data_IF_749506439337
#
_entry.id   IF_749506439337
#
_cell.length_a   1.000
_cell.length_b   1.000
_cell.length_c   1.000
_cell.angle_alpha   90.00
_cell.angle_beta   90.00
_cell.angle_gamma   90.00
#
_symmetry.space_group_name_H-M   'P 1'
#
loop_
_entity.id
_entity.type
_entity.pdbx_description
1 polymer ?
#
# COMPACT_ATOMS: atom_id res chain seq x y z
N UNK A 1 -4.11 -6.31 9.87
CA UNK A 1 -4.31 -7.07 9.13
C UNK A 1 -5.22 -6.30 8.05
N UNK A 2 -4.79 -6.38 6.30
CA UNK A 2 -5.84 -5.75 5.55
C UNK A 2 -6.90 -6.64 4.59
N UNK A 3 -7.73 -6.04 4.50
CA UNK A 3 -8.78 -7.30 3.71
C UNK A 3 -8.28 -6.81 2.38
N UNK A 4 -7.61 -7.75 1.39
CA UNK A 4 -7.69 -7.18 -0.40
C UNK A 4 -8.29 -8.23 -0.78
N UNK A 5 -8.75 -7.53 -2.18
CA UNK A 5 -9.80 -8.16 -2.96
C UNK A 5 -8.22 -10.00 -3.82
N UNK A 6 -7.36 -9.37 -3.19
CA UNK A 6 -6.34 -10.63 -3.33
C UNK A 6 -6.26 -11.76 -1.83
N UNK A 7 -7.00 -11.15 -0.55
CA UNK A 7 -6.83 -11.97 0.30
C UNK A 7 -6.35 -11.13 1.40
N UNK A 8 -5.78 -11.56 2.61
CA UNK A 8 -5.56 -10.79 3.89
C UNK A 8 -4.20 -10.45 3.61
N UNK A 9 -4.15 -9.51 3.67
CA UNK A 9 -2.39 -8.82 4.00
C UNK A 9 -2.14 -8.19 4.94
N UNK A 10 -0.64 -8.73 5.53
CA UNK A 10 -0.04 -8.06 6.67
C UNK A 10 0.64 -7.02 6.22
N UNK A 11 -0.18 -6.16 7.05
CA UNK A 11 0.73 -4.46 7.26
C UNK A 11 1.63 -4.47 8.75
N UNK A 12 2.88 -3.85 8.37
CA UNK A 12 3.78 -3.75 9.68
C UNK A 12 3.69 -2.25 9.94
N UNK A 13 4.14 -2.00 11.16
CA UNK A 13 4.34 -0.32 11.23
C UNK A 13 5.58 -0.08 10.79
N UNK A 14 5.35 1.15 9.92
CA UNK A 14 6.24 1.60 9.25
C UNK A 14 5.92 1.73 7.75
N UNK A 15 4.84 -0.03 7.24
CA UNK A 15 4.65 0.43 6.25
C UNK A 15 3.32 1.56 5.76
N UNK A 16 3.42 1.60 4.14
CA UNK A 16 2.09 2.80 3.58
C UNK A 16 0.88 1.67 3.48
N UNK A 17 0.08 2.31 3.64
CA UNK A 17 -1.53 1.88 3.41
C UNK A 17 -1.93 2.55 1.89
N UNK A 18 -1.77 2.07 1.11
CA UNK A 18 -2.10 2.59 -0.57
C UNK A 18 -4.00 2.62 -0.65
N UNK A 19 -4.29 3.46 -0.71
CA UNK A 19 -5.46 3.19 -0.80
C UNK A 19 -6.19 3.27 -2.39
N UNK A 20 -6.74 2.32 -3.26
CA UNK A 20 -7.00 2.89 -4.26
C UNK A 20 -8.00 3.14 -4.80
N UNK A 21 -8.24 3.45 -6.17
CA UNK A 21 -9.32 4.25 -6.39
C UNK A 21 -10.77 4.03 -6.06
N UNK A 22 -11.02 2.38 -5.86
CA UNK A 22 -12.37 1.71 -5.62
C UNK A 22 -12.76 1.59 -4.12
N UNK A 23 -11.49 2.22 -3.11
CA UNK A 23 -11.57 2.29 -1.60
C UNK A 23 -10.82 1.43 -1.03
N UNK A 24 -10.24 0.32 -2.15
CA UNK A 24 -9.37 -1.18 -1.99
C UNK A 24 -8.25 -0.66 -0.96
N UNK A 25 -7.64 -1.14 -0.32
CA UNK A 25 -6.34 -0.86 0.65
C UNK A 25 -5.31 -2.02 0.58
N UNK A 26 -4.37 -1.74 0.33
CA UNK A 26 -3.15 -2.41 0.92
C UNK A 26 -1.83 -1.85 1.07
N UNK A 27 -0.88 -2.83 1.80
CA UNK A 27 0.33 -2.11 2.22
C UNK A 27 1.17 -1.97 1.34
N UNK A 28 2.39 -1.29 1.78
CA UNK A 28 3.33 -1.13 1.26
C UNK A 28 4.60 -0.89 1.61
N UNK A 29 5.71 -0.82 1.28
CA UNK A 29 6.98 -0.99 1.98
C UNK A 29 7.59 0.24 1.18
N UNK A 30 7.32 1.77 2.31
CA UNK A 30 8.04 2.58 2.23
C UNK A 30 9.21 2.91 0.89
N UNK A 31 10.35 1.61 1.25
CA UNK A 31 11.29 1.76 0.08
C UNK A 31 10.97 1.24 -0.90
N UNK A 32 10.18 0.86 -0.87
CA UNK A 32 9.67 -0.06 -2.27
C UNK A 32 8.53 1.16 -3.20
N UNK A 33 7.91 1.66 -2.38
CA UNK A 33 7.11 2.78 -3.00
C UNK A 33 7.75 4.08 -3.36
N UNK A 34 8.85 4.52 -2.59
CA UNK A 34 9.80 5.75 -3.78
C UNK A 34 10.68 4.58 -4.43
N UNK A 35 10.60 3.75 -5.29
CA UNK A 35 11.77 4.00 -6.21
C UNK A 35 10.86 3.09 -7.25
N UNK A 36 9.74 3.01 -7.23
CA UNK A 36 8.37 2.62 -8.36
C UNK A 36 7.76 4.08 -8.45
N UNK A 37 7.58 5.09 -7.61
CA UNK A 37 6.78 6.10 -7.59
C UNK A 37 7.10 7.37 -7.52
N UNK A 38 7.58 8.30 -8.43
CA UNK A 38 8.19 9.32 -8.34
C UNK A 38 6.75 10.60 -8.03
N UNK A 39 7.81 11.49 -7.26
CA UNK A 39 6.15 12.51 -6.92
C UNK A 39 5.99 13.68 -8.03
N UNK A 40 4.45 13.69 -8.10
CA UNK A 40 4.27 14.29 -9.43
C UNK A 40 3.75 15.91 -8.67
N UNK A 41 4.69 16.64 -9.49
CA UNK A 41 4.34 18.57 -9.14
C UNK A 41 3.03 19.05 -9.36
#
# INVERSE_FOLDING_TARGET
MIHTLEGDMKASTGDYIITGINGEQYPCKPDIFEKIYEPVD
#
